data_IF_274409517469
#
_entry.id   IF_274409517469
#
_cell.length_a   1.000
_cell.length_b   1.000
_cell.length_c   1.000
_cell.angle_alpha   90.00
_cell.angle_beta   90.00
_cell.angle_gamma   90.00
#
_symmetry.space_group_name_H-M   'P 1'
#
loop_
_entity.id
_entity.type
_entity.pdbx_description
1 polymer ?
#
# COMPACT_ATOMS: atom_id res chain seq x y z
N UNK A 1 46.30 61.60 -38.49
CA UNK A 1 46.83 62.46 -39.18
C UNK A 1 46.36 62.09 -40.65
N UNK A 2 45.28 62.69 -41.36
CA UNK A 2 44.39 62.26 -42.56
C UNK A 2 43.80 61.00 -42.81
N UNK A 3 42.52 61.03 -42.83
CA UNK A 3 41.68 61.33 -44.15
C UNK A 3 41.58 59.71 -44.99
N UNK A 4 40.74 58.99 -45.75
CA UNK A 4 39.19 60.08 -45.83
C UNK A 4 38.73 58.70 -46.57
N UNK A 5 37.19 58.82 -46.26
CA UNK A 5 35.74 59.14 -46.59
C UNK A 5 35.80 57.50 -47.25
N UNK A 6 34.39 56.91 -47.49
CA UNK A 6 32.58 57.53 -47.76
C UNK A 6 32.18 56.17 -46.43
N UNK A 7 30.88 56.74 -46.14
CA UNK A 7 29.57 56.57 -45.65
C UNK A 7 28.84 56.18 -46.80
N UNK A 8 27.95 55.23 -46.73
CA UNK A 8 26.79 54.97 -47.35
C UNK A 8 25.77 54.30 -46.90
N UNK A 9 24.65 54.25 -46.28
CA UNK A 9 23.72 53.61 -45.55
C UNK A 9 23.11 52.55 -46.04
N UNK A 10 22.58 51.82 -45.34
CA UNK A 10 21.22 51.11 -45.59
C UNK A 10 20.71 50.49 -46.43
N UNK A 11 20.85 48.97 -45.77
CA UNK A 11 19.76 47.98 -45.61
C UNK A 11 18.58 47.25 -46.51
N UNK A 12 19.16 45.98 -46.51
CA UNK A 12 17.54 45.22 -45.99
C UNK A 12 17.47 43.61 -47.14
N UNK A 13 17.65 42.54 -46.89
CA UNK A 13 16.61 41.64 -47.66
C UNK A 13 17.20 40.41 -48.20
N UNK A 14 17.61 39.35 -47.59
CA UNK A 14 16.78 38.11 -48.13
C UNK A 14 17.35 37.43 -49.39
N UNK A 15 18.32 36.50 -49.28
CA UNK A 15 18.80 35.23 -49.74
C UNK A 15 17.64 34.19 -49.41
N UNK A 16 17.42 32.60 -50.89
CA UNK A 16 16.41 32.48 -50.70
C UNK A 16 17.32 31.24 -52.17
N UNK A 17 16.24 30.09 -51.87
CA UNK A 17 16.59 29.17 -52.62
C UNK A 17 18.52 28.95 -52.61
N UNK A 18 18.75 26.73 -52.21
CA UNK A 18 17.43 26.34 -51.87
C UNK A 18 18.21 24.59 -52.32
N UNK A 19 18.43 23.83 -50.99
CA UNK A 19 18.40 22.55 -51.38
C UNK A 19 18.17 21.85 -50.19
N UNK A 20 17.01 21.43 -49.79
CA UNK A 20 16.40 20.98 -48.76
C UNK A 20 16.40 19.15 -48.87
N UNK A 21 17.08 18.45 -48.37
CA UNK A 21 17.03 16.85 -48.30
C UNK A 21 16.29 16.19 -47.67
N UNK A 22 15.33 16.14 -48.12
CA UNK A 22 13.32 15.67 -47.66
C UNK A 22 13.80 14.56 -47.02
N UNK A 23 14.13 14.76 -45.62
CA UNK A 23 13.33 12.99 -44.72
C UNK A 23 12.04 12.94 -44.44
N UNK A 24 11.59 11.82 -44.57
CA UNK A 24 10.43 11.09 -44.29
C UNK A 24 9.78 11.16 -43.51
N UNK A 25 8.80 11.88 -42.65
CA UNK A 25 8.43 11.84 -41.80
C UNK A 25 7.86 11.34 -41.37
N UNK A 26 7.90 10.15 -39.73
CA UNK A 26 7.12 9.34 -39.25
C UNK A 26 5.87 9.97 -38.40
N UNK A 27 4.80 9.37 -39.50
CA UNK A 27 3.55 9.44 -38.94
C UNK A 27 3.17 8.24 -38.17
N UNK A 28 3.18 8.73 -36.59
CA UNK A 28 2.90 8.23 -35.55
C UNK A 28 1.16 8.25 -35.23
N UNK A 29 0.17 7.23 -36.12
CA UNK A 29 -1.26 7.03 -36.39
C UNK A 29 -1.06 6.69 -34.63
N UNK A 30 -2.22 6.97 -33.38
CA UNK A 30 -2.42 6.73 -32.02
C UNK A 30 -4.07 6.08 -32.79
N UNK A 31 -3.64 4.25 -32.60
CA UNK A 31 -5.42 3.51 -32.83
C UNK A 31 -5.49 3.43 -32.12
N UNK A 32 -7.14 4.43 -31.51
CA UNK A 32 -7.99 3.82 -30.41
C UNK A 32 -8.51 2.53 -30.82
N UNK A 33 -8.29 2.18 -30.13
CA UNK A 33 -9.64 0.82 -30.31
C UNK A 33 -10.74 0.75 -29.76
N UNK A 34 -11.84 1.22 -30.57
CA UNK A 34 -13.10 1.42 -30.27
C UNK A 34 -14.20 -0.21 -30.36
N UNK A 35 -14.82 -0.38 -29.23
CA UNK A 35 -15.34 -1.59 -29.14
C UNK A 35 -16.99 -1.73 -29.99
N UNK A 36 -16.87 -2.91 -30.34
CA UNK A 36 -17.84 -3.38 -31.30
C UNK A 36 -17.89 -3.44 -33.05
N UNK A 37 -18.24 -4.82 -32.92
CA UNK A 37 -18.78 -5.46 -34.39
C UNK A 37 -17.22 -5.20 -35.47
N UNK A 38 -17.00 -7.05 -35.47
CA UNK A 38 -16.23 -7.46 -36.46
C UNK A 38 -16.45 -7.37 -38.12
N UNK A 39 -15.68 -6.27 -38.93
CA UNK A 39 -15.27 -6.23 -40.05
C UNK A 39 -14.51 -6.58 -40.47
N UNK A 40 -14.71 -8.02 -41.16
CA UNK A 40 -13.80 -8.74 -42.16
C UNK A 40 -13.22 -7.63 -42.96
N UNK A 41 -12.03 -6.85 -43.03
CA UNK A 41 -11.48 -5.97 -43.60
C UNK A 41 -9.89 -6.79 -43.93
N UNK A 42 -10.14 -7.67 -45.10
CA UNK A 42 -9.17 -8.48 -45.52
C UNK A 42 -7.56 -7.56 -46.16
N UNK A 43 -6.60 -8.09 -44.57
CA UNK A 43 -5.58 -7.24 -44.75
C UNK A 43 -4.49 -7.95 -46.17
N UNK A 44 -4.48 -6.24 -46.49
CA UNK A 44 -3.37 -6.82 -47.81
C UNK A 44 -2.13 -6.48 -46.92
N UNK A 45 -0.96 -7.54 -47.12
CA UNK A 45 -0.05 -8.05 -46.20
C UNK A 45 0.99 -6.65 -46.42
N UNK A 46 0.27 -5.61 -45.82
CA UNK A 46 1.40 -4.97 -45.47
C UNK A 46 2.13 -5.19 -44.02
N UNK A 47 3.36 -5.90 -44.16
CA UNK A 47 3.89 -6.34 -42.61
C UNK A 47 4.89 -5.38 -42.51
N UNK A 48 4.01 -4.31 -41.14
CA UNK A 48 5.52 -3.00 -41.19
C UNK A 48 5.79 -4.03 -39.83
N UNK A 49 7.07 -4.20 -39.77
CA UNK A 49 7.87 -5.03 -39.07
C UNK A 49 8.38 -4.42 -37.60
N UNK A 50 7.92 -3.62 -37.23
CA UNK A 50 8.12 -2.41 -36.26
C UNK A 50 7.34 -1.47 -35.72
N UNK A 51 6.17 -2.09 -35.62
CA UNK A 51 4.68 -1.57 -34.93
C UNK A 51 4.54 -1.37 -33.15
N UNK A 52 5.77 -0.48 -32.71
CA UNK A 52 6.17 -0.71 -30.95
C UNK A 52 4.07 -0.35 -30.66
N UNK A 53 3.66 -1.02 -29.99
CA UNK A 53 2.18 -1.44 -29.55
C UNK A 53 2.99 -0.43 -27.76
N UNK A 54 2.59 0.63 -27.51
CA UNK A 54 2.17 1.01 -26.09
C UNK A 54 1.00 1.42 -25.73
N UNK A 55 0.89 0.65 -24.21
CA UNK A 55 -0.58 0.98 -23.47
C UNK A 55 -0.06 1.23 -22.17
N UNK A 56 -0.87 1.87 -21.65
CA UNK A 56 -0.62 2.31 -20.03
C UNK A 56 -0.23 0.82 -19.58
N UNK A 57 0.58 0.84 -18.38
CA UNK A 57 0.70 -0.12 -17.45
C UNK A 57 -0.63 -0.50 -16.40
N UNK A 58 -1.09 -1.84 -16.30
CA UNK A 58 -2.28 -1.75 -15.90
C UNK A 58 -2.04 -3.16 -14.91
N UNK A 59 -1.95 -3.07 -13.59
CA UNK A 59 -2.07 -4.37 -12.89
C UNK A 59 -2.61 -5.37 -13.53
N UNK A 60 -1.81 -6.49 -13.09
CA UNK A 60 -2.16 -8.27 -13.69
C UNK A 60 -1.86 -9.10 -13.00
N UNK A 61 -2.57 -10.44 -13.02
CA UNK A 61 -1.83 -11.62 -12.23
C UNK A 61 -1.53 -12.77 -13.21
N UNK A 62 -0.63 -13.28 -12.91
CA UNK A 62 -0.28 -14.57 -13.26
C UNK A 62 -1.52 -15.29 -13.43
N UNK A 63 -1.15 -16.46 -14.29
CA UNK A 63 -2.53 -17.57 -14.78
C UNK A 63 -2.84 -18.17 -13.84
N UNK A 64 -4.18 -18.30 -13.43
CA UNK A 64 -4.35 -19.13 -12.15
C UNK A 64 -4.39 -18.84 -10.97
N UNK A 65 -4.27 -17.45 -10.98
CA UNK A 65 -4.26 -16.32 -9.41
C UNK A 65 -5.21 -15.30 -9.43
N UNK A 66 -5.91 -14.95 -8.58
CA UNK A 66 -6.89 -13.87 -8.80
C UNK A 66 -5.96 -13.00 -7.58
N UNK A 67 -4.41 -12.77 -7.30
CA UNK A 67 -3.78 -11.34 -6.96
C UNK A 67 -2.69 -11.14 -8.32
N UNK A 68 -3.51 -9.79 -7.93
CA UNK A 68 -2.67 -8.81 -8.89
C UNK A 68 -0.86 -8.86 -8.64
N UNK A 69 0.04 -9.39 -9.10
CA UNK A 69 1.38 -9.42 -8.32
C UNK A 69 1.95 -8.90 -9.27
N UNK A 70 1.43 -8.12 -10.67
CA UNK A 70 2.74 -7.66 -11.74
C UNK A 70 1.82 -6.76 -12.19
N UNK A 71 2.47 -6.39 -13.39
CA UNK A 71 1.96 -5.16 -14.00
C UNK A 71 1.49 -5.33 -15.84
N UNK A 72 0.88 -5.01 -15.95
CA UNK A 72 0.65 -5.73 -17.92
C UNK A 72 1.56 -4.55 -18.67
N UNK A 73 2.43 -5.13 -19.20
CA UNK A 73 3.94 -4.55 -19.44
C UNK A 73 4.05 -5.55 -21.41
N UNK A 74 4.40 -4.08 -22.38
CA UNK A 74 5.36 -5.12 -23.47
C UNK A 74 6.36 -6.20 -22.85
N UNK A 75 7.03 -7.33 -23.99
CA UNK A 75 7.95 -7.94 -23.00
C UNK A 75 9.15 -7.39 -23.32
N UNK A 76 9.46 -6.46 -23.96
CA UNK A 76 11.02 -5.78 -23.82
C UNK A 76 10.84 -4.93 -22.86
N UNK A 77 9.94 -4.54 -22.79
CA UNK A 77 10.10 -3.18 -21.69
C UNK A 77 9.75 -4.34 -19.97
N UNK A 78 9.37 -4.99 -19.92
CA UNK A 78 9.45 -6.31 -18.98
C UNK A 78 10.81 -6.59 -18.20
N UNK A 79 11.36 -7.12 -19.56
CA UNK A 79 12.72 -7.22 -19.11
C UNK A 79 13.80 -5.90 -19.41
N UNK A 80 13.48 -5.11 -19.71
CA UNK A 80 14.23 -3.87 -19.62
C UNK A 80 14.18 -3.30 -18.22
N UNK A 81 13.44 -3.41 -17.72
CA UNK A 81 12.77 -2.92 -16.14
C UNK A 81 13.22 -3.44 -15.52
N UNK A 82 13.89 -5.10 -15.70
CA UNK A 82 14.25 -6.09 -14.49
C UNK A 82 13.17 -6.48 -14.02
N UNK A 83 11.88 -6.98 -14.76
CA UNK A 83 10.73 -7.71 -14.43
C UNK A 83 10.67 -9.35 -15.15
N UNK A 84 10.01 -10.19 -14.27
CA UNK A 84 9.79 -11.40 -14.84
C UNK A 84 8.29 -11.47 -15.83
N UNK A 85 8.65 -12.27 -16.80
CA UNK A 85 7.08 -12.51 -17.42
C UNK A 85 6.74 -13.63 -16.96
N UNK A 86 5.37 -13.28 -16.13
CA UNK A 86 4.57 -14.61 -15.32
C UNK A 86 3.05 -15.24 -15.86
N UNK A 87 3.00 -14.45 -17.29
CA UNK A 87 1.17 -14.68 -17.78
C UNK A 87 1.28 -13.90 -19.01
N UNK A 88 0.92 -13.89 -19.95
CA UNK A 88 0.00 -12.85 -20.94
C UNK A 88 -0.84 -12.19 -20.29
N UNK A 89 -1.02 -11.17 -20.93
CA UNK A 89 -1.53 -9.71 -20.61
C UNK A 89 -3.36 -8.88 -21.92
N UNK A 90 -3.73 -8.20 -21.80
CA UNK A 90 -4.13 -7.51 -22.49
C UNK A 90 -4.36 -8.42 -23.87
N UNK A 91 -5.40 -9.75 -23.74
CA UNK A 91 -5.25 -10.64 -25.04
C UNK A 91 -4.31 -10.88 -25.72
N UNK A 92 -3.40 -11.51 -24.75
CA UNK A 92 -2.08 -11.65 -25.57
C UNK A 92 -1.00 -10.87 -25.91
N UNK A 93 -1.66 -9.29 -25.61
CA UNK A 93 -0.48 -8.68 -26.95
C UNK A 93 0.55 -7.89 -25.90
N UNK A 94 0.56 -8.31 -24.04
CA UNK A 94 1.47 -8.14 -23.33
C UNK A 94 1.95 -9.32 -22.20
N UNK A 95 3.03 -9.09 -21.77
CA UNK A 95 2.87 -10.01 -20.45
C UNK A 95 2.81 -9.55 -19.14
N UNK A 96 2.11 -10.11 -18.25
CA UNK A 96 1.81 -9.65 -17.06
C UNK A 96 3.38 -9.86 -16.28
N UNK A 97 3.73 -8.89 -15.78
CA UNK A 97 5.30 -8.32 -14.92
C UNK A 97 5.22 -8.17 -13.95
N UNK A 98 6.24 -9.06 -13.18
CA UNK A 98 6.34 -9.49 -12.23
C UNK A 98 7.85 -8.90 -11.73
N UNK A 99 7.60 -8.04 -10.54
CA UNK A 99 9.06 -7.17 -9.96
C UNK A 99 9.05 -7.65 -8.36
N UNK A 100 10.39 -7.85 -8.45
CA UNK A 100 11.07 -8.36 -7.10
C UNK A 100 11.94 -7.49 -6.87
N UNK A 101 11.96 -6.49 -5.92
CA UNK A 101 12.75 -5.73 -5.36
C UNK A 101 13.45 -5.66 -4.06
N UNK A 102 14.59 -6.13 -3.91
CA UNK A 102 15.59 -6.45 -2.96
C UNK A 102 16.99 -5.56 -2.78
N UNK A 103 16.90 -5.80 -1.71
CA UNK A 103 18.55 -4.02 -1.62
C UNK A 103 19.70 -5.46 -1.61
N UNK A 104 21.08 -5.13 -2.08
CA UNK A 104 22.11 -5.84 -2.27
C UNK A 104 23.45 -4.94 -0.95
N UNK A 105 24.08 -5.88 -0.91
CA UNK A 105 25.40 -5.51 -0.53
C UNK A 105 25.93 -4.11 -0.35
N UNK A 106 26.08 -3.57 -1.78
CA UNK A 106 26.84 -2.37 -2.27
C UNK A 106 25.00 -1.55 -2.63
N UNK A 107 23.72 -1.79 -2.51
CA UNK A 107 22.91 -1.15 -2.51
C UNK A 107 21.73 -1.23 -1.42
N UNK A 108 21.25 -0.59 -0.98
CA UNK A 108 20.39 -0.48 0.46
C UNK A 108 19.71 0.07 0.20
N UNK A 109 19.52 1.47 -0.69
CA UNK A 109 18.51 1.98 -1.20
C UNK A 109 17.71 1.53 -2.60
N UNK A 110 16.93 1.23 -2.67
CA UNK A 110 15.82 0.71 -3.95
C UNK A 110 14.39 1.51 -4.81
N UNK A 111 14.77 2.45 -5.64
CA UNK A 111 13.24 3.06 -5.47
C UNK A 111 12.47 2.04 -5.96
N UNK A 112 10.84 2.10 -5.82
CA UNK A 112 9.72 1.43 -6.15
C UNK A 112 8.85 2.52 -7.24
N UNK A 113 8.72 2.32 -8.32
CA UNK A 113 8.27 2.98 -9.29
C UNK A 113 7.24 2.39 -10.27
N UNK A 114 7.26 1.24 -10.77
CA UNK A 114 6.18 0.42 -11.44
C UNK A 114 4.88 0.36 -10.52
N UNK A 115 3.63 0.33 -10.89
CA UNK A 115 2.43 0.32 -10.71
C UNK A 115 1.82 -1.07 -9.46
N UNK A 116 2.52 -1.88 -9.75
CA UNK A 116 2.58 -3.06 -8.38
C UNK A 116 4.31 -3.81 -8.67
N UNK A 117 4.85 -3.94 -7.44
CA UNK A 117 5.75 -4.17 -7.56
C UNK A 117 6.28 -5.30 -5.54
N UNK A 118 6.81 -6.55 -5.77
CA UNK A 118 6.92 -6.92 -4.44
C UNK A 118 8.18 -6.33 -3.79
N UNK A 119 7.96 -5.93 -2.61
CA UNK A 119 9.57 -5.56 -1.41
C UNK A 119 9.48 -7.61 -0.73
N UNK A 120 10.94 -7.73 -1.83
CA UNK A 120 11.54 -8.98 -1.05
C UNK A 120 12.79 -9.10 0.14
N UNK A 121 12.57 -9.96 0.44
CA UNK A 121 14.04 -10.18 1.34
C UNK A 121 15.16 -9.38 0.54
N UNK A 122 16.19 -9.24 1.79
CA UNK A 122 17.14 -8.51 1.69
C UNK A 122 17.98 -9.87 1.64
N UNK A 123 19.07 -9.89 0.72
CA UNK A 123 19.80 -11.32 1.02
C UNK A 123 21.00 -10.56 2.08
N UNK A 124 21.20 -10.08 3.10
CA UNK A 124 21.77 -9.31 4.00
C UNK A 124 21.17 -8.68 5.13
N UNK A 125 21.67 -8.83 6.19
CA UNK A 125 21.52 -8.27 7.56
C UNK A 125 21.62 -6.68 7.61
N UNK A 126 21.15 -5.97 8.52
CA UNK A 126 20.97 -4.33 8.37
C UNK A 126 19.46 -4.00 7.75
N UNK A 127 19.96 -2.25 7.79
CA UNK A 127 18.67 -2.01 6.89
C UNK A 127 18.52 -1.71 5.23
N UNK A 128 17.24 -1.93 4.50
CA UNK A 128 16.76 -1.88 3.32
C UNK A 128 16.09 -0.85 2.96
N UNK A 129 16.10 0.15 2.49
CA UNK A 129 15.55 1.30 2.26
C UNK A 129 14.57 1.11 0.87
N UNK A 130 13.32 0.98 0.62
CA UNK A 130 12.18 1.11 -0.40
C UNK A 130 11.52 2.25 -0.65
N UNK A 131 12.24 3.15 -1.70
CA UNK A 131 12.00 5.05 -1.66
C UNK A 131 10.78 4.61 -2.40
N UNK A 132 9.61 5.37 -2.56
CA UNK A 132 8.62 5.67 -3.64
C UNK A 132 8.80 6.87 -3.74
N UNK A 133 8.77 7.44 -4.82
CA UNK A 133 9.03 8.85 -5.23
C UNK A 133 7.25 9.05 -5.51
N UNK A 134 7.26 10.42 -5.19
CA UNK A 134 5.65 10.79 -5.63
C UNK A 134 5.80 10.99 -7.39
N UNK A 135 4.27 10.31 -7.93
CA UNK A 135 4.70 10.16 -9.42
C UNK A 135 3.39 11.44 -9.92
N UNK A 136 3.02 11.97 -10.98
CA UNK A 136 1.99 12.65 -11.00
C UNK A 136 0.85 11.78 -11.18
N UNK A 137 -0.49 11.79 -10.64
CA UNK A 137 -1.51 11.12 -11.00
C UNK A 137 -2.02 10.11 -9.69
N UNK A 138 -0.51 9.54 -8.66
CA UNK A 138 -0.45 8.88 -7.89
C UNK A 138 -1.00 9.42 -6.71
N UNK A 139 -1.75 8.81 -6.13
CA UNK A 139 -2.44 9.93 -4.55
C UNK A 139 -1.99 8.25 -3.19
N UNK A 140 -1.78 7.43 -3.31
CA UNK A 140 -1.57 6.41 -2.57
C UNK A 140 -0.71 5.36 -2.90
N UNK A 141 -0.12 4.68 -1.77
CA UNK A 141 0.77 3.10 -1.85
C UNK A 141 0.01 2.26 -0.61
N UNK A 142 -0.69 1.16 -1.73
CA UNK A 142 -0.96 0.03 -0.67
C UNK A 142 0.28 -0.89 -0.23
N UNK A 143 0.31 -1.11 0.88
CA UNK A 143 1.08 -2.43 1.23
C UNK A 143 0.27 -3.27 1.48
N UNK A 144 0.41 -4.86 0.93
CA UNK A 144 -0.36 -5.58 1.61
C UNK A 144 0.84 -6.28 2.11
N UNK A 145 0.23 -7.32 3.44
CA UNK A 145 1.52 -8.09 4.00
C UNK A 145 1.11 -9.44 3.58
N UNK A 146 1.45 -9.79 2.65
CA UNK A 146 1.25 -11.40 2.47
C UNK A 146 1.56 -12.63 3.37
N UNK A 147 2.90 -12.62 3.53
CA UNK A 147 3.32 -13.32 4.61
C UNK A 147 4.47 -12.50 5.10
N UNK A 148 4.63 -11.79 6.56
CA UNK A 148 4.96 -11.25 7.31
C UNK A 148 5.09 -11.70 8.30
N UNK A 149 6.18 -12.24 9.19
CA UNK A 149 6.43 -12.88 10.17
C UNK A 149 7.52 -12.13 10.77
N UNK A 150 7.77 -10.96 11.76
CA UNK A 150 9.00 -10.25 12.20
C UNK A 150 9.44 -10.91 13.75
N UNK A 151 10.64 -10.69 14.13
CA UNK A 151 10.57 -10.87 15.74
C UNK A 151 9.78 -9.80 16.40
N UNK A 152 9.08 -10.26 17.28
CA UNK A 152 8.09 -9.91 18.39
C UNK A 152 9.07 -8.60 18.86
N UNK A 153 8.18 -7.60 19.10
CA UNK A 153 8.43 -6.82 20.50
C UNK A 153 9.29 -7.05 21.30
N UNK A 154 10.44 -6.27 22.36
CA UNK A 154 10.21 -6.49 23.70
C UNK A 154 9.52 -6.83 24.02
N UNK A 155 9.50 -8.40 25.45
CA UNK A 155 8.39 -8.77 26.03
C UNK A 155 8.21 -7.96 27.57
N UNK A 156 9.09 -7.29 27.63
CA UNK A 156 9.33 -7.11 29.16
C UNK A 156 10.44 -5.92 29.72
N UNK A 157 10.66 -5.50 30.38
CA UNK A 157 11.54 -4.32 30.91
C UNK A 157 11.53 -2.51 30.44
N UNK A 158 12.25 -1.81 30.73
CA UNK A 158 12.00 -0.79 29.73
C UNK A 158 11.48 -0.43 28.74
N UNK A 159 12.18 -1.21 27.89
CA UNK A 159 12.10 -1.26 26.37
C UNK A 159 10.48 -2.25 25.91
N UNK A 160 9.91 -2.81 26.83
CA UNK A 160 8.67 -3.87 26.43
C UNK A 160 8.09 -2.63 25.46
N UNK A 161 7.24 -3.42 24.15
CA UNK A 161 6.85 -2.72 23.44
C UNK A 161 7.52 -2.62 21.97
N UNK A 162 8.52 -2.71 22.46
CA UNK A 162 10.08 -2.15 21.11
C UNK A 162 10.29 -3.02 20.25
N UNK A 163 10.06 -2.59 18.81
CA UNK A 163 10.80 -2.95 17.67
C UNK A 163 12.26 -3.02 18.11
N UNK A 164 13.28 -4.16 18.32
CA UNK A 164 14.39 -3.71 18.10
C UNK A 164 15.26 -4.75 17.43
N UNK A 165 14.67 -5.82 17.00
CA UNK A 165 16.13 -7.27 16.19
C UNK A 165 15.38 -6.75 15.05
N UNK A 166 14.14 -6.76 14.52
CA UNK A 166 13.46 -6.86 13.18
C UNK A 166 12.13 -5.82 13.03
N UNK A 167 12.26 -5.03 12.50
CA UNK A 167 11.10 -3.71 12.26
C UNK A 167 10.77 -3.28 10.49
N UNK A 168 9.58 -3.16 10.57
CA UNK A 168 9.40 -2.06 9.26
C UNK A 168 8.97 -1.03 9.69
N UNK A 169 9.96 0.48 9.52
CA UNK A 169 9.38 1.72 9.57
C UNK A 169 9.21 2.10 8.25
N UNK A 170 8.11 2.87 8.59
CA UNK A 170 7.39 3.57 7.56
C UNK A 170 7.34 5.60 7.40
N UNK A 171 7.79 6.58 6.73
CA UNK A 171 7.77 7.96 6.94
C UNK A 171 7.27 8.57 5.39
N UNK A 172 7.21 9.74 5.77
CA UNK A 172 6.99 10.39 4.65
C UNK A 172 5.62 10.82 3.93
N UNK A 173 4.89 9.32 4.74
CA UNK A 173 2.93 9.65 4.26
C UNK A 173 2.54 10.30 5.26
N UNK A 174 1.55 11.52 4.22
CA UNK A 174 1.05 12.36 4.77
C UNK A 174 -0.15 11.84 6.24
N UNK A 175 -0.71 10.89 5.79
CA UNK A 175 -1.63 10.25 7.17
C UNK A 175 -0.74 9.92 8.39
N UNK A 176 0.71 10.28 8.36
CA UNK A 176 1.13 9.67 9.65
C UNK A 176 2.36 10.85 10.07
N UNK A 177 1.68 11.57 10.87
CA UNK A 177 2.52 12.11 12.14
C UNK A 177 4.03 12.24 12.26
N UNK A 178 4.25 11.13 12.38
CA UNK A 178 5.66 10.71 12.96
C UNK A 178 5.83 8.81 12.11
N UNK A 179 7.52 9.19 11.80
CA UNK A 179 7.70 7.54 11.48
C UNK A 179 7.31 6.73 12.00
N UNK A 180 6.35 5.53 11.83
CA UNK A 180 5.78 4.36 12.11
C UNK A 180 6.66 3.31 12.05
N UNK A 181 7.05 2.59 13.22
CA UNK A 181 7.53 1.56 13.47
C UNK A 181 6.82 0.47 13.57
N UNK A 182 6.73 -0.91 12.93
CA UNK A 182 6.10 -2.08 13.37
C UNK A 182 7.08 -3.39 13.41
N UNK A 183 6.46 -4.30 13.90
CA UNK A 183 7.21 -5.87 14.24
C UNK A 183 6.28 -7.00 14.29
N UNK A 184 6.95 -7.90 15.10
CA UNK A 184 6.23 -8.66 15.28
C UNK A 184 5.12 -9.98 13.72
N UNK A 185 3.74 -10.13 14.21
CA UNK A 185 3.41 -10.83 13.20
C UNK A 185 2.17 -9.90 12.51
N UNK A 186 2.29 -9.80 11.24
CA UNK A 186 1.83 -9.05 9.88
C UNK A 186 1.10 -9.49 9.14
N UNK A 187 1.23 -10.26 9.21
CA UNK A 187 0.33 -12.09 8.09
C UNK A 187 -0.94 -11.17 8.01
N UNK A 188 -1.20 -10.98 6.41
CA UNK A 188 -2.69 -10.50 6.16
C UNK A 188 -3.50 -9.51 6.60
N UNK A 189 -2.52 -8.40 6.97
CA UNK A 189 -2.91 -6.72 7.14
C UNK A 189 -1.88 -6.31 6.13
N UNK A 190 -2.55 -5.01 5.76
CA UNK A 190 -2.06 -4.20 4.80
C UNK A 190 -2.00 -2.96 5.45
N UNK A 191 -1.04 -1.80 5.17
CA UNK A 191 -0.63 -0.59 5.11
C UNK A 191 -1.44 0.57 4.18
N UNK A 192 -1.84 1.75 4.20
CA UNK A 192 -2.49 2.74 2.90
C UNK A 192 -1.88 3.81 3.25
N UNK A 193 -0.26 4.29 2.50
CA UNK A 193 0.31 5.75 2.89
C UNK A 193 -0.22 6.58 1.80
N UNK A 194 -0.42 7.58 2.40
CA UNK A 194 -1.21 8.66 1.56
C UNK A 194 0.30 9.43 1.06
N UNK A 195 0.08 9.84 -0.13
CA UNK A 195 1.49 10.50 -0.57
C UNK A 195 1.42 12.15 -0.20
N UNK A 196 2.32 12.69 0.86
CA UNK A 196 2.37 14.20 0.38
C UNK A 196 2.42 15.31 -0.51
N UNK A 197 2.05 16.22 -0.88
CA UNK A 197 2.52 17.26 -1.94
C UNK A 197 3.55 16.76 -2.55
N UNK A 198 5.16 16.60 -2.19
CA UNK A 198 6.13 16.43 -2.74
C UNK A 198 7.23 15.19 -2.14
N UNK A 199 7.20 14.92 -1.32
CA UNK A 199 8.34 14.02 -0.47
C UNK A 199 7.71 12.70 -0.81
N UNK A 200 8.87 11.52 -1.00
CA UNK A 200 8.90 10.22 -1.34
C UNK A 200 8.20 9.80 0.07
N UNK A 201 7.23 8.53 -0.03
CA UNK A 201 7.67 7.72 1.16
C UNK A 201 8.47 6.85 1.41
N UNK A 202 9.11 6.56 2.69
CA UNK A 202 10.26 5.86 2.58
C UNK A 202 9.82 4.40 3.69
N UNK A 203 9.83 3.50 3.45
CA UNK A 203 9.66 2.14 4.23
C UNK A 203 11.06 0.87 4.01
N UNK A 204 11.55 1.43 5.55
CA UNK A 204 12.82 0.90 5.53
C UNK A 204 12.47 -0.26 6.59
N UNK A 205 12.87 -1.39 5.91
CA UNK A 205 13.04 -2.76 6.26
C UNK A 205 14.48 -3.36 7.22
N UNK A 206 14.61 -3.80 8.32
CA UNK A 206 15.70 -3.77 9.32
C UNK A 206 15.47 -5.34 9.59
N UNK A 207 16.64 -6.10 9.62
CA UNK A 207 17.08 -7.26 10.58
C UNK A 207 18.32 -6.98 11.15
N UNK A 208 18.53 -7.39 11.89
CA UNK A 208 19.72 -7.95 12.63
C UNK A 208 20.64 -9.25 11.83
N UNK A 209 19.64 -9.98 11.69
CA UNK A 209 20.13 -11.38 10.86
C UNK A 209 19.90 -11.25 9.10
N UNK A 210 20.08 -12.26 8.34
CA UNK A 210 19.43 -12.54 7.50
C UNK A 210 17.90 -13.08 7.54
N UNK A 211 17.30 -12.39 7.69
CA UNK A 211 15.81 -13.23 7.98
C UNK A 211 14.95 -13.70 7.02
N UNK A 212 13.86 -13.98 7.35
CA UNK A 212 13.36 -15.54 6.55
C UNK A 212 12.26 -14.45 5.62
N UNK A 213 11.70 -15.58 4.52
CA UNK A 213 10.92 -14.88 3.52
C UNK A 213 10.18 -14.45 3.56
N UNK A 214 10.08 -12.16 4.36
CA UNK A 214 8.94 -11.85 4.01
C UNK A 214 8.39 -11.42 1.96
N UNK A 215 7.16 -11.37 1.95
CA UNK A 215 6.78 -11.04 0.45
C UNK A 215 5.77 -9.32 0.96
N UNK A 216 6.14 -8.24 0.56
CA UNK A 216 5.36 -7.43 0.70
C UNK A 216 5.15 -6.99 -0.27
N UNK A 217 3.87 -7.05 -1.03
CA UNK A 217 3.25 -6.57 -2.36
C UNK A 217 3.03 -5.13 -1.79
N UNK A 218 3.78 -4.06 -2.76
CA UNK A 218 3.54 -2.82 -3.51
C UNK A 218 2.62 -2.45 -4.11
N UNK A 219 1.29 -1.79 -4.09
CA UNK A 219 0.66 -0.95 -4.93
C UNK A 219 0.27 0.10 -5.11
N UNK A 220 0.59 0.64 -6.13
CA UNK A 220 0.53 2.49 -6.62
C UNK A 220 -0.72 2.77 -6.82
N UNK A 221 -1.44 3.54 -6.20
CA UNK A 221 -2.76 3.66 -6.14
C UNK A 221 -3.43 5.26 -6.99
N UNK A 222 -3.62 5.55 -8.05
CA UNK A 222 -4.06 6.64 -8.75
C UNK A 222 -4.68 7.46 -7.84
N UNK A 223 -5.04 8.33 -7.93
CA UNK A 223 -6.11 9.62 -7.39
C UNK A 223 -7.29 9.66 -7.90
N UNK A 224 -7.63 9.31 -9.12
CA UNK A 224 -8.90 8.49 -9.21
C UNK A 224 -9.50 7.16 -8.98
N UNK A 225 -9.01 6.47 -8.44
CA UNK A 225 -9.05 4.92 -8.03
C UNK A 225 -10.04 5.25 -7.34
N UNK A 226 -11.08 4.13 -7.75
CA UNK A 226 -12.30 3.61 -6.67
C UNK A 226 -12.08 2.80 -5.55
N UNK A 227 -10.76 2.58 -5.49
CA UNK A 227 -10.37 2.34 -4.51
C UNK A 227 -9.18 2.90 -3.44
N UNK A 228 -9.37 4.02 -3.86
CA UNK A 228 -8.79 5.22 -3.06
C UNK A 228 -9.30 5.24 -1.62
N UNK A 229 -8.66 5.47 -0.81
CA UNK A 229 -9.09 5.11 0.65
C UNK A 229 -9.05 6.81 1.12
N UNK A 230 -9.94 7.38 2.37
CA UNK A 230 -9.68 8.28 2.49
C UNK A 230 -8.50 8.95 3.11
N UNK A 231 -7.69 10.05 3.11
CA UNK A 231 -6.72 10.34 2.98
C UNK A 231 -5.91 9.97 3.92
N UNK A 232 -6.88 9.95 5.48
CA UNK A 232 -6.45 9.74 6.65
C UNK A 232 -6.13 8.48 7.41
N UNK A 233 -6.69 7.34 6.63
CA UNK A 233 -6.56 5.93 6.63
C UNK A 233 -5.37 5.78 6.40
N UNK A 234 -4.83 4.78 7.09
CA UNK A 234 -3.76 3.95 7.56
C UNK A 234 -4.30 2.63 7.68
N UNK A 235 -5.05 1.94 7.48
CA UNK A 235 -5.62 0.48 7.06
C UNK A 235 -7.12 1.10 6.66
N UNK A 236 -7.48 0.16 5.19
CA UNK A 236 -8.93 0.42 5.33
C UNK A 236 -9.61 -0.48 4.40
N UNK A 237 -11.33 -0.96 5.23
CA UNK A 237 -11.90 -2.36 4.85
C UNK A 237 -12.77 -1.62 4.05
N UNK A 238 -12.70 -2.34 2.92
CA UNK A 238 -14.33 -2.30 2.37
C UNK A 238 -15.06 -3.83 2.14
N UNK A 239 -15.08 -4.24 3.08
CA UNK A 239 -15.89 -5.77 2.94
C UNK A 239 -16.61 -5.45 4.06
N UNK A 240 -18.01 -5.95 4.04
CA UNK A 240 -19.17 -6.07 5.02
C UNK A 240 -18.98 -6.67 6.36
N UNK A 241 -17.97 -7.50 6.17
CA UNK A 241 -17.63 -8.18 7.63
C UNK A 241 -15.70 -8.54 7.11
N UNK A 242 -15.39 -7.83 8.53
CA UNK A 242 -13.64 -7.84 8.55
C UNK A 242 -13.74 -7.95 10.24
N UNK A 243 -12.08 -8.74 10.35
CA UNK A 243 -11.88 -8.82 11.85
C UNK A 243 -10.71 -7.76 11.59
N UNK A 244 -10.46 -6.80 12.62
CA UNK A 244 -9.99 -5.22 12.69
C UNK A 244 -8.91 -5.65 13.60
N UNK A 245 -7.45 -5.82 13.63
CA UNK A 245 -6.40 -6.19 14.18
C UNK A 245 -5.54 -4.81 14.39
N UNK A 246 -5.25 -4.79 15.69
CA UNK A 246 -3.33 -3.80 15.91
C UNK A 246 -2.14 -4.51 14.92
N UNK A 247 -1.36 -3.71 14.79
CA UNK A 247 -0.08 -4.34 14.25
C UNK A 247 0.63 -4.78 15.33
N UNK A 248 1.29 -6.36 14.43
CA UNK A 248 2.24 -6.90 15.76
C UNK A 248 1.28 -7.54 16.70
N UNK A 249 0.17 -7.79 16.90
CA UNK A 249 -0.79 -8.56 17.64
C UNK A 249 0.04 -10.15 17.69
N UNK A 250 -0.55 -10.53 18.73
CA UNK A 250 -0.73 -10.67 19.50
C UNK A 250 -0.01 -9.22 20.50
N UNK A 251 0.95 -8.66 20.35
CA UNK A 251 1.44 -7.92 20.94
C UNK A 251 1.30 -6.31 20.63
N UNK A 252 1.18 -5.43 21.86
CA UNK A 252 1.09 -3.68 21.34
C UNK A 252 2.24 -3.22 20.99
N UNK A 253 2.36 -2.44 20.72
CA UNK A 253 3.98 -2.11 20.03
C UNK A 253 4.03 -0.57 20.58
N UNK A 254 4.95 -0.30 21.01
CA UNK A 254 4.98 1.61 21.34
C UNK A 254 4.91 2.33 20.47
N UNK A 255 4.35 4.01 20.27
CA UNK A 255 4.26 4.75 19.95
C UNK A 255 3.25 4.93 18.51
N UNK A 256 2.24 4.05 18.58
CA UNK A 256 1.35 3.82 17.71
C UNK A 256 0.16 4.76 17.44
N UNK A 257 0.28 5.42 16.41
CA UNK A 257 -1.16 6.43 16.46
C UNK A 257 -0.69 6.55 14.81
N UNK A 258 -2.78 5.96 14.67
CA UNK A 258 -3.10 5.66 13.10
C UNK A 258 -4.76 5.44 13.23
N UNK A 259 -5.32 6.18 12.02
CA UNK A 259 -6.82 5.58 12.11
C UNK A 259 -6.61 4.51 11.02
N UNK A 260 -7.77 3.54 10.95
CA UNK A 260 -8.24 2.48 10.37
C UNK A 260 -9.93 2.65 10.30
N UNK A 261 -9.96 2.45 8.55
CA UNK A 261 -11.04 3.03 8.10
C UNK A 261 -12.19 1.75 7.57
N UNK A 262 -13.35 1.90 7.74
CA UNK A 262 -14.33 1.09 7.21
C UNK A 262 -15.17 1.60 6.39
N UNK A 263 -15.63 1.48 4.80
CA UNK A 263 -16.40 1.63 4.08
C UNK A 263 -17.72 1.28 4.09
N UNK A 264 -18.56 2.16 4.50
CA UNK A 264 -19.96 2.22 4.41
C UNK A 264 -20.38 1.62 2.82
N UNK A 265 -21.81 0.77 3.13
CA UNK A 265 -22.30 0.50 2.18
C UNK A 265 -23.45 1.57 1.27
N UNK A 266 -23.42 1.22 0.04
CA UNK A 266 -24.08 2.67 -0.49
C UNK A 266 -25.38 3.38 -0.07
N UNK A 267 -25.99 4.48 0.51
CA UNK A 267 -26.81 4.93 1.44
C UNK A 267 -26.91 5.00 2.90
N UNK A 268 -25.68 4.45 3.64
CA UNK A 268 -25.46 4.30 4.91
C UNK A 268 -25.36 3.36 5.52
N UNK A 269 -24.63 2.82 6.61
CA UNK A 269 -24.58 1.33 7.39
C UNK A 269 -24.58 1.37 8.93
N UNK A 270 -24.93 0.23 9.07
CA UNK A 270 -25.15 -0.17 10.69
C UNK A 270 -24.08 -1.25 10.71
N UNK A 271 -22.90 -0.83 11.85
CA UNK A 271 -21.96 -1.53 11.57
C UNK A 271 -22.13 -2.16 13.26
N UNK A 272 -21.96 -3.60 13.49
CA UNK A 272 -21.64 -4.01 14.24
C UNK A 272 -20.31 -4.51 15.05
N UNK A 273 -19.87 -4.03 16.19
CA UNK A 273 -18.45 -3.91 16.54
C UNK A 273 -18.63 -4.76 17.73
N UNK A 274 -17.29 -6.48 17.83
CA UNK A 274 -17.54 -7.44 18.87
C UNK A 274 -16.05 -8.03 18.77
N UNK A 275 -15.95 -8.59 19.43
CA UNK A 275 -14.53 -9.27 20.09
C UNK A 275 -14.85 -10.50 18.63
N UNK A 276 -13.69 -11.11 18.53
CA UNK A 276 -13.59 -12.35 17.68
C UNK A 276 -13.65 -13.10 18.81
N UNK A 277 -13.75 -14.75 18.01
CA UNK A 277 -14.34 -15.98 18.91
C UNK A 277 -12.98 -16.45 19.82
N UNK A 278 -13.11 -17.45 19.96
CA UNK A 278 -11.60 -18.26 21.25
C UNK A 278 -10.90 -18.45 20.19
N UNK A 279 -10.73 -18.53 18.37
CA UNK A 279 -9.55 -18.35 18.10
C UNK A 279 -10.08 -17.44 16.66
N UNK A 280 -8.47 -17.35 15.92
CA UNK A 280 -8.49 -16.62 14.69
C UNK A 280 -8.32 -17.29 13.74
N UNK A 281 -8.43 -16.85 12.12
CA UNK A 281 -8.61 -17.47 10.82
C UNK A 281 -7.08 -17.97 10.94
N UNK A 282 -5.74 -17.70 11.69
CA UNK A 282 -4.61 -18.38 12.32
C UNK A 282 -4.27 -18.79 13.34
N UNK A 283 -5.31 -19.51 14.07
CA UNK A 283 -4.97 -20.45 15.50
C UNK A 283 -4.55 -19.96 16.06
N UNK A 284 -4.84 -18.67 16.22
CA UNK A 284 -4.32 -18.04 17.68
C UNK A 284 -5.18 -18.11 18.36
N UNK A 285 -5.14 -18.36 19.96
CA UNK A 285 -5.55 -18.65 21.07
C UNK A 285 -6.37 -17.30 21.28
N UNK A 286 -7.40 -16.53 21.01
CA UNK A 286 -8.37 -15.49 21.35
C UNK A 286 -8.51 -15.09 22.59
N UNK A 287 -8.98 -16.23 23.63
CA UNK A 287 -9.97 -15.99 24.62
C UNK A 287 -10.31 -14.80 24.97
N UNK A 288 -11.50 -14.06 23.86
CA UNK A 288 -11.58 -12.76 23.87
C UNK A 288 -11.06 -11.68 24.22
N UNK A 289 -10.05 -11.42 23.20
CA UNK A 289 -9.63 -9.84 23.36
C UNK A 289 -9.63 -8.59 23.05
N UNK A 290 -9.81 -7.65 24.07
CA UNK A 290 -9.59 -6.19 23.82
C UNK A 290 -8.77 -5.35 25.08
N UNK A 291 -7.67 -5.47 25.18
CA UNK A 291 -6.59 -4.98 26.51
C UNK A 291 -5.87 -4.10 25.97
N UNK A 292 -6.61 -2.99 26.01
CA UNK A 292 -5.75 -1.62 25.67
C UNK A 292 -5.19 -1.21 26.97
N UNK A 293 -4.34 -1.42 27.36
CA UNK A 293 -3.23 -1.41 28.62
C UNK A 293 -4.03 -0.94 29.83
N UNK A 294 -4.60 -2.16 30.34
CA UNK A 294 -5.09 -3.20 31.76
C UNK A 294 -4.66 -4.22 32.56
N UNK A 295 -3.36 -4.23 32.58
CA UNK A 295 -2.65 -5.87 33.06
C UNK A 295 -3.67 -7.14 33.56
N UNK A 296 -3.24 -8.31 33.31
CA UNK A 296 -3.91 -9.69 33.50
C UNK A 296 -4.20 -9.45 34.69
N UNK A 297 -3.61 -9.07 35.75
CA UNK A 297 -3.88 -9.27 36.77
C UNK A 297 -4.69 -8.34 37.73
N UNK A 298 -5.14 -7.43 36.82
CA UNK A 298 -6.24 -6.17 37.70
C UNK A 298 -7.80 -6.57 37.55
N UNK A 299 -8.27 -7.15 38.49
CA UNK A 299 -9.97 -7.73 38.43
C UNK A 299 -10.84 -6.70 38.24
N UNK A 300 -10.45 -5.54 38.12
CA UNK A 300 -11.92 -4.19 38.31
C UNK A 300 -12.11 -3.36 37.04
N UNK A 301 -12.44 -3.43 35.96
CA UNK A 301 -13.25 -2.43 34.68
C UNK A 301 -13.57 -1.60 35.71
N UNK A 302 -12.71 -0.21 36.30
CA UNK A 302 -13.20 0.96 36.67
C UNK A 302 -13.73 1.84 35.72
N UNK A 303 -15.47 2.29 35.87
CA UNK A 303 -15.78 2.76 35.06
C UNK A 303 -15.16 4.98 35.19
N UNK A 304 -14.65 5.11 36.07
CA UNK A 304 -14.00 6.25 36.36
C UNK A 304 -12.67 6.59 36.52
N UNK A 305 -11.70 5.98 35.53
CA UNK A 305 -10.35 5.89 35.18
C UNK A 305 -10.09 6.19 33.20
N UNK A 306 -9.81 7.50 33.05
CA UNK A 306 -10.02 8.07 32.09
C UNK A 306 -9.08 7.37 31.11
N UNK A 307 -9.09 7.22 29.79
CA UNK A 307 -8.46 6.49 28.69
C UNK A 307 -7.33 7.28 28.31
N UNK A 308 -6.43 7.59 29.18
CA UNK A 308 -5.39 8.81 29.33
C UNK A 308 -3.97 8.22 28.38
N UNK A 309 -3.54 7.09 28.55
CA UNK A 309 -2.23 6.79 27.85
C UNK A 309 -2.29 5.84 26.72
N UNK A 310 -3.27 4.81 26.62
CA UNK A 310 -3.79 3.86 25.60
C UNK A 310 -5.21 3.72 25.63
N UNK A 311 -5.63 4.04 24.65
CA UNK A 311 -6.82 3.62 23.96
C UNK A 311 -7.30 3.32 22.10
N UNK A 312 -8.17 3.21 22.03
CA UNK A 312 -9.01 3.18 20.78
C UNK A 312 -10.19 3.94 21.07
N UNK A 313 -11.04 4.50 19.26
CA UNK A 313 -11.97 5.31 19.70
C UNK A 313 -12.63 4.56 18.55
N UNK A 314 -13.94 4.33 18.78
CA UNK A 314 -14.49 4.17 17.48
C UNK A 314 -15.51 5.33 17.17
N UNK A 315 -15.90 6.09 16.00
CA UNK A 315 -16.88 7.41 15.96
C UNK A 315 -16.57 8.05 17.40
N UNK A 316 -15.38 8.72 17.95
CA UNK A 316 -14.89 9.28 18.84
C UNK A 316 -15.35 9.06 20.22
N UNK A 317 -15.49 7.81 20.59
CA UNK A 317 -15.62 7.92 21.99
C UNK A 317 -14.13 6.76 22.36
N UNK A 318 -13.36 7.33 23.28
CA UNK A 318 -12.36 6.35 24.03
C UNK A 318 -12.51 5.28 24.37
N UNK A 319 -12.09 4.08 24.71
CA UNK A 319 -12.04 2.79 25.27
C UNK A 319 -10.63 2.14 25.79
N UNK A 320 -10.60 2.11 26.28
CA UNK A 320 -9.63 1.36 26.76
C UNK A 320 -9.71 -0.20 28.04
N UNK A 321 -8.86 -1.09 28.58
CA UNK A 321 -9.37 -1.45 29.74
C UNK A 321 -9.33 -3.33 29.35
N UNK A 322 -9.77 -4.20 29.88
CA UNK A 322 -9.87 -5.29 29.51
C UNK A 322 -10.74 -6.15 28.83
N UNK A 323 -12.18 -5.27 28.80
CA UNK A 323 -13.39 -5.48 27.56
C UNK A 323 -13.82 -5.04 26.94
N UNK A 324 -13.81 -5.36 25.46
CA UNK A 324 -15.02 -4.82 24.68
C UNK A 324 -16.02 -4.86 24.99
N UNK A 325 -17.17 -3.60 25.05
CA UNK A 325 -18.50 -3.60 25.17
C UNK A 325 -18.67 -4.12 23.81
N UNK A 326 -19.65 -4.76 23.00
CA UNK A 326 -20.24 -4.84 22.03
C UNK A 326 -20.99 -3.67 21.33
N UNK A 327 -21.08 -3.10 20.18
CA UNK A 327 -21.06 -1.44 20.08
C UNK A 327 -22.05 -1.67 18.65
N UNK A 328 -23.24 -1.04 18.85
CA UNK A 328 -23.36 -0.87 17.21
C UNK A 328 -23.13 0.40 16.75
N UNK A 329 -23.21 0.90 15.86
CA UNK A 329 -22.86 2.34 15.51
C UNK A 329 -23.47 2.73 14.05
N UNK A 330 -23.88 3.48 13.49
CA UNK A 330 -24.18 3.88 12.04
C UNK A 330 -24.10 5.00 12.15
N UNK A 331 -23.48 4.63 10.45
CA UNK A 331 -22.86 5.43 9.73
C UNK A 331 -23.96 5.98 8.53
N UNK A 332 -23.97 7.42 8.30
CA UNK A 332 -24.58 8.36 7.28
C UNK A 332 -23.89 8.39 5.71
N UNK A 333 -22.92 7.65 5.89
CA UNK A 333 -21.88 7.50 4.20
C UNK A 333 -20.82 8.08 4.76
N UNK A 334 -20.33 8.57 5.93
CA UNK A 334 -19.27 9.33 6.25
C UNK A 334 -18.61 8.05 6.50
N UNK A 335 -17.51 7.54 6.18
CA UNK A 335 -16.46 6.04 6.48
C UNK A 335 -16.17 6.18 8.11
N UNK A 336 -16.74 5.08 8.91
CA UNK A 336 -16.49 4.88 10.11
C UNK A 336 -14.92 4.68 10.62
N UNK A 337 -14.56 5.39 11.25
CA UNK A 337 -13.23 5.56 12.08
C UNK A 337 -13.08 4.63 13.27
N UNK A 338 -11.75 4.09 13.02
CA UNK A 338 -11.55 3.53 14.24
C UNK A 338 -9.98 4.48 14.58
N UNK A 339 -9.75 4.83 16.04
CA UNK A 339 -7.88 5.57 15.86
C UNK A 339 -7.70 4.89 17.23
N UNK A 340 -6.19 5.01 16.94
CA UNK A 340 -5.20 4.17 17.91
C UNK A 340 -4.77 4.39 18.01
N UNK A 341 -4.06 5.20 19.27
CA UNK A 341 -2.96 5.56 20.42
C UNK A 341 -2.78 4.81 21.56
N UNK A 342 -1.16 4.49 21.25
CA UNK A 342 -0.56 3.43 21.93
C UNK A 342 0.63 4.55 22.58
N UNK A 343 0.99 4.71 23.76
CA UNK A 343 2.28 5.38 23.99
C UNK A 343 3.08 4.61 24.19
N UNK A 344 3.95 5.54 24.65
CA UNK A 344 5.93 4.81 25.05
C UNK A 344 6.30 4.06 25.79
N UNK A 345 5.09 3.74 26.80
CA UNK A 345 5.48 2.81 27.59
C UNK A 345 3.93 1.16 27.84
N UNK A 346 4.35 0.40 26.86
CA UNK A 346 3.79 -0.51 26.63
C UNK A 346 4.26 -1.49 27.60
N UNK A 347 3.40 -2.39 28.55
CA UNK A 347 3.29 -3.15 29.71
C UNK A 347 2.55 -4.52 29.29
N UNK A 348 3.34 -4.81 27.80
CA UNK A 348 3.28 -6.75 28.00
C UNK A 348 1.78 -7.50 27.94
N UNK A 349 1.59 -7.69 26.46
CA UNK A 349 0.08 -8.45 26.12
C UNK A 349 -1.14 -7.47 26.01
N UNK A 350 -0.99 -5.93 25.42
CA UNK A 350 -2.52 -5.43 25.22
C UNK A 350 -2.72 -5.33 23.73
N UNK A 351 -3.82 -6.11 23.76
CA UNK A 351 -4.46 -5.74 21.84
C UNK A 351 -5.73 -5.46 21.69
N UNK A 352 -6.10 -5.31 20.76
CA UNK A 352 -7.22 -5.41 20.11
C UNK A 352 -7.43 -6.35 19.04
N UNK A 353 -8.74 -6.81 18.78
CA UNK A 353 -9.14 -7.66 18.02
C UNK A 353 -10.73 -7.80 17.41
N UNK A 354 -11.43 -7.05 16.71
CA UNK A 354 -12.92 -6.85 16.59
C UNK A 354 -13.26 -7.30 15.54
N UNK A 355 -14.38 -7.85 15.26
CA UNK A 355 -15.29 -7.84 13.79
C UNK A 355 -16.10 -6.81 13.85
N UNK A 356 -16.05 -6.60 12.24
CA UNK A 356 -17.00 -5.76 12.20
C UNK A 356 -18.24 -7.15 11.24
N UNK A 357 -19.89 -7.04 11.60
CA UNK A 357 -20.81 -7.24 11.07
C UNK A 357 -21.89 -6.44 10.19
N UNK A 358 -22.26 -6.60 8.78
CA UNK A 358 -23.15 -6.23 8.24
C UNK A 358 -24.04 -7.46 7.62
N UNK A 359 -25.04 -7.30 7.40
CA UNK A 359 -25.92 -8.43 6.97
C UNK A 359 -26.07 -8.54 5.75
N UNK A 360 -25.02 -10.34 5.55
CA UNK A 360 -24.86 -10.90 4.08
C UNK A 360 -23.46 -11.23 3.94
N UNK A 361 -23.07 -12.78 4.06
CA UNK A 361 -22.03 -13.26 4.16
C UNK A 361 -21.15 -13.45 2.99
N UNK A 362 -19.51 -13.60 3.05
CA UNK A 362 -18.81 -13.99 2.04
C UNK A 362 -17.10 -14.76 2.56
N UNK A 363 -16.95 -15.81 2.68
CA UNK A 363 -16.24 -16.58 3.34
C UNK A 363 -14.97 -16.55 3.85
N UNK A 364 -14.65 -15.14 3.99
CA UNK A 364 -13.24 -14.60 4.59
C UNK A 364 -13.16 -13.92 5.77
N UNK A 365 -14.57 -14.25 6.42
CA UNK A 365 -15.08 -13.55 7.31
C UNK A 365 -15.97 -13.64 8.34
N UNK A 366 -15.52 -14.49 9.20
CA UNK A 366 -15.15 -15.17 10.28
C UNK A 366 -14.91 -15.34 11.86
N UNK A 367 -14.35 -14.40 12.28
CA UNK A 367 -13.48 -15.22 13.49
C UNK A 367 -15.18 -16.40 13.64
N UNK A 368 -14.26 -17.91 14.00
CA UNK A 368 -14.92 -18.70 13.51
C UNK A 368 -15.97 -19.09 14.39
N UNK A 369 -16.86 -19.37 13.38
CA UNK A 369 -18.63 -19.80 14.71
C UNK A 369 -17.72 -21.10 14.71
N UNK A 370 -17.66 -21.43 16.21
CA UNK A 370 -17.32 -22.61 17.12
C UNK A 370 -18.59 -23.60 16.72
N UNK A 371 -18.61 -24.78 16.23
CA UNK A 371 -19.43 -25.57 16.55
C UNK A 371 -20.34 -26.27 17.46
#
# INVERSE_FOLDING_TARGET
>A
MGYFLRSFSLLICSILLGSAVAFPKSQHKNVRLVNGNALSYRAERYLFPFAVINFPPEPCSPTNTNQMEGVCLSRKRCSASGGESVGACQQGIGTCCKFNRQCLANKRTVLVTEAVENLVQSSMAGSCEFLFPKQPGLCQIRLDFDNVMLQPPQSSGPNAGNCQSESITVSGAANLNNPLKVCGRLNKQHMILSYGASDPISVIIHSEVVSNNFVIRATQIPCNSVNKAPDDCLQYFTSSTAAVKSFGFPQQLNNQKYTICVKPTSGGSTFTWDRCNEVDAENTELRKRFLVSGSIDSVTPSPSTPCMTDWITIDSEKRCGKEFPALTTTDSGSHTRIRVHFDENEIGNDFFNITKSESWADPLKTCETGL
#
